data_IF_203720909858
#
_entry.id   IF_203720909858
#
_cell.length_a   1.000
_cell.length_b   1.000
_cell.length_c   1.000
_cell.angle_alpha   90.00
_cell.angle_beta   90.00
_cell.angle_gamma   90.00
#
_symmetry.space_group_name_H-M   'P 1'
#
loop_
_entity.id
_entity.type
_entity.pdbx_description
1 polymer ?
#
# COMPACT_ATOMS: atom_id res chain seq x y z
N UNK A 1 -13.89 -5.06 -5.47
CA UNK A 1 -13.10 -3.49 -4.48
C UNK A 1 -11.49 -4.35 -3.90
N UNK A 2 -10.56 -3.61 -4.23
CA UNK A 2 -9.15 -3.97 -3.86
C UNK A 2 -8.73 -2.59 -2.55
N UNK A 3 -8.82 -3.63 -1.36
CA UNK A 3 -8.21 -2.74 -0.35
C UNK A 3 -6.82 -3.06 0.58
N UNK A 4 -6.73 -2.54 1.82
CA UNK A 4 -5.74 -2.75 3.10
C UNK A 4 -6.83 -2.83 4.23
N UNK A 5 -6.02 -3.68 5.44
CA UNK A 5 -7.09 -3.55 6.60
C UNK A 5 -8.54 -4.04 7.30
N UNK A 6 -9.06 -4.51 6.01
CA UNK A 6 -10.70 -4.89 6.21
C UNK A 6 -10.62 -5.77 7.50
N UNK A 7 -11.69 -5.11 8.42
CA UNK A 7 -12.46 -5.94 9.05
C UNK A 7 -13.68 -6.89 9.18
N UNK A 8 -13.61 -7.68 9.68
CA UNK A 8 -14.86 -9.29 9.59
C UNK A 8 -15.59 -8.73 9.30
N UNK A 9 -16.53 -7.75 10.29
CA UNK A 9 -17.77 -7.43 10.38
C UNK A 9 -18.09 -6.11 9.20
N UNK A 10 -17.03 -5.06 8.47
CA UNK A 10 -17.62 -4.68 7.74
C UNK A 10 -17.51 -5.37 5.74
N UNK A 11 -16.97 -6.45 6.18
CA UNK A 11 -17.09 -7.73 5.37
C UNK A 11 -18.28 -8.07 4.87
N UNK A 12 -19.81 -7.71 6.13
CA UNK A 12 -20.74 -8.56 6.13
C UNK A 12 -21.64 -7.18 5.22
N UNK A 13 -21.09 -5.83 5.72
CA UNK A 13 -22.22 -4.90 5.10
C UNK A 13 -21.90 -4.45 3.25
N UNK A 14 -20.86 -5.68 2.71
CA UNK A 14 -21.14 -5.60 1.56
C UNK A 14 -22.41 -6.41 0.88
N UNK A 15 -23.06 -7.03 1.51
CA UNK A 15 -24.37 -7.89 1.50
C UNK A 15 -24.29 -8.97 0.00
N UNK A 16 -23.16 -9.31 -0.35
CA UNK A 16 -22.40 -9.94 -2.01
C UNK A 16 -23.01 -9.18 -3.43
N UNK A 17 -23.18 -7.53 -2.97
CA UNK A 17 -23.23 -6.79 -3.82
C UNK A 17 -22.07 -6.90 -4.57
N UNK A 18 -20.98 -6.82 -3.81
CA UNK A 18 -19.20 -6.61 -4.32
C UNK A 18 -18.57 -7.75 -3.44
N UNK A 19 -17.41 -8.23 -4.54
CA UNK A 19 -16.57 -8.96 -4.02
C UNK A 19 -15.26 -7.84 -3.20
N UNK A 20 -14.48 -8.27 -2.44
CA UNK A 20 -14.01 -7.23 -1.33
C UNK A 20 -12.62 -8.21 -1.35
N UNK A 21 -11.44 -7.63 -1.70
CA UNK A 21 -9.99 -8.63 -2.02
C UNK A 21 -9.63 -7.46 -0.72
N UNK A 22 -9.07 -8.39 0.13
CA UNK A 22 -7.98 -7.34 1.09
C UNK A 22 -6.50 -8.28 0.83
N UNK A 23 -5.87 -6.95 -0.06
CA UNK A 23 -4.74 -7.82 -0.23
C UNK A 23 -3.53 -7.55 0.70
N UNK A 24 -3.94 -6.93 2.24
CA UNK A 24 -2.80 -5.97 2.85
C UNK A 24 -2.30 -4.58 2.63
N UNK A 25 -2.38 -3.72 4.05
CA UNK A 25 -1.78 -2.41 3.72
C UNK A 25 -0.43 -1.96 3.16
N UNK A 26 0.27 -2.68 3.52
CA UNK A 26 1.90 -2.87 3.29
C UNK A 26 2.14 -3.15 1.56
N UNK A 27 1.17 -4.68 1.34
CA UNK A 27 1.24 -4.88 0.41
C UNK A 27 0.81 -3.88 -1.26
N UNK A 28 -0.36 -3.34 -0.29
CA UNK A 28 -0.88 -2.11 -1.28
C UNK A 28 0.21 -0.79 -1.53
N UNK A 29 0.47 -0.99 -0.97
CA UNK A 29 0.94 0.76 -0.42
C UNK A 29 2.81 0.73 -0.75
N UNK A 30 3.53 -0.19 -0.49
CA UNK A 30 4.70 -0.28 -0.67
C UNK A 30 5.42 0.26 -1.64
N UNK A 31 4.75 0.30 -3.05
CA UNK A 31 5.25 0.71 -4.27
C UNK A 31 5.27 2.59 -4.21
N UNK A 32 4.24 3.12 -2.96
CA UNK A 32 3.97 4.82 -3.02
C UNK A 32 5.40 5.11 -3.39
N UNK A 33 6.59 4.59 -2.34
CA UNK A 33 7.66 4.94 -1.58
C UNK A 33 8.28 5.46 -3.38
N UNK A 34 8.52 4.58 -4.20
CA UNK A 34 8.87 4.41 -5.60
C UNK A 34 7.98 5.92 -6.74
N UNK A 35 6.75 5.91 -6.58
CA UNK A 35 6.29 6.97 -7.24
C UNK A 35 6.51 8.20 -6.27
N UNK A 36 6.87 7.97 -5.37
CA UNK A 36 7.17 9.32 -4.71
C UNK A 36 8.55 10.08 -4.64
N UNK A 37 9.30 9.26 -5.33
CA UNK A 37 11.07 9.06 -5.20
C UNK A 37 10.95 10.33 -6.44
N UNK A 38 10.65 8.88 -8.09
CA UNK A 38 9.92 9.97 -9.17
C UNK A 38 10.02 11.02 -9.46
N UNK A 39 8.44 11.33 -8.95
CA UNK A 39 7.81 12.99 -8.33
C UNK A 39 8.92 13.68 -8.54
N UNK A 40 9.28 13.45 -6.96
CA UNK A 40 10.62 14.55 -6.58
C UNK A 40 11.48 14.57 -6.94
N UNK A 41 12.54 13.23 -7.96
CA UNK A 41 13.56 13.87 -9.00
C UNK A 41 13.11 14.38 -10.09
N UNK A 42 11.80 14.03 -10.68
CA UNK A 42 11.46 15.29 -11.73
C UNK A 42 11.40 17.28 -11.23
N UNK A 43 10.32 16.95 -10.24
CA UNK A 43 11.05 18.33 -9.55
C UNK A 43 12.05 18.84 -8.93
N UNK A 44 13.09 18.62 -8.42
CA UNK A 44 13.91 18.38 -7.80
C UNK A 44 15.23 17.97 -8.34
N UNK A 45 15.75 18.10 -9.84
CA UNK A 45 16.85 17.53 -10.17
C UNK A 45 18.44 17.39 -9.70
N UNK A 46 18.56 18.45 -8.86
CA UNK A 46 19.57 18.80 -8.50
C UNK A 46 19.69 17.90 -6.98
N UNK A 47 18.10 17.13 -6.24
CA UNK A 47 18.23 16.39 -5.28
C UNK A 47 18.09 14.97 -5.84
N UNK A 48 18.58 14.26 -5.36
CA UNK A 48 18.62 12.23 -5.83
C UNK A 48 17.92 11.68 -4.16
N UNK A 49 16.33 11.55 -3.97
CA UNK A 49 15.57 10.83 -3.34
C UNK A 49 16.52 10.13 -2.52
N UNK A 50 16.45 9.66 -1.38
CA UNK A 50 17.20 8.82 -0.76
C UNK A 50 15.91 7.77 -0.21
N UNK A 51 15.98 6.66 -0.81
CA UNK A 51 14.41 5.73 -0.13
C UNK A 51 15.02 4.48 0.99
N UNK A 52 14.39 4.55 1.93
CA UNK A 52 14.17 3.28 2.83
C UNK A 52 14.63 2.08 2.02
N UNK A 53 15.13 1.04 2.50
CA UNK A 53 15.45 -0.19 2.83
C UNK A 53 14.71 -0.96 3.86
N UNK A 54 14.32 -0.42 4.63
CA UNK A 54 13.87 -0.79 6.03
C UNK A 54 12.60 -1.64 5.71
N UNK A 55 12.43 -2.86 5.85
CA UNK A 55 10.92 -3.45 5.74
C UNK A 55 9.92 -3.16 7.05
N UNK A 56 9.19 -2.36 7.06
CA UNK A 56 8.10 -1.87 8.37
C UNK A 56 6.96 -3.01 8.59
N UNK A 57 7.00 -3.70 7.56
CA UNK A 57 6.10 -4.63 7.92
C UNK A 57 5.74 -5.60 8.65
N UNK A 58 4.96 -5.23 9.85
CA UNK A 58 4.70 -6.22 10.94
C UNK A 58 4.54 -7.93 10.46
N UNK A 59 4.14 -7.52 9.79
CA UNK A 59 3.15 -9.17 9.16
C UNK A 59 4.07 -10.10 8.42
N UNK A 60 3.82 -11.14 8.93
CA UNK A 60 4.43 -12.54 8.20
C UNK A 60 3.55 -13.13 7.73
N UNK A 61 3.74 -14.11 6.90
CA UNK A 61 2.81 -14.85 5.94
C UNK A 61 3.47 -16.12 6.20
N UNK A 62 2.85 -17.37 6.53
CA UNK A 62 3.06 -18.93 6.69
C UNK A 62 2.95 -19.53 5.70
#
# INVERSE_FOLDING_TARGET
FITGDYKYHQFFDAENRIIIADIGHYESEQFTIDLLAEKLAHKFPIFVPRLTRVKTNPINYL
#
